data_IF_569982678015
#
_entry.id   IF_569982678015
#
_cell.length_a   1.000
_cell.length_b   1.000
_cell.length_c   1.000
_cell.angle_alpha   90.00
_cell.angle_beta   90.00
_cell.angle_gamma   90.00
#
_symmetry.space_group_name_H-M   'P 1'
#
loop_
_entity.id
_entity.type
_entity.pdbx_description
1 polymer ?
#
# COMPACT_ATOMS: atom_id res chain seq x y z
N UNK A 1 -69.56 35.77 29.14
CA UNK A 1 -69.24 34.99 28.13
C UNK A 1 -68.73 35.05 26.97
N UNK A 2 -67.36 34.93 26.96
CA UNK A 2 -67.21 34.98 25.39
C UNK A 2 -66.34 36.15 24.69
N UNK A 3 -64.76 36.70 25.63
CA UNK A 3 -63.92 36.45 24.46
C UNK A 3 -63.06 37.11 23.61
N UNK A 4 -62.64 38.47 23.91
CA UNK A 4 -61.52 38.98 22.92
C UNK A 4 -60.83 38.23 22.06
N UNK A 5 -60.63 37.84 20.97
CA UNK A 5 -59.79 37.19 20.01
C UNK A 5 -58.43 38.62 19.58
N UNK A 6 -57.41 38.84 20.35
CA UNK A 6 -56.16 39.28 19.82
C UNK A 6 -55.22 37.83 19.87
N UNK A 7 -54.65 38.18 18.69
CA UNK A 7 -53.23 37.67 18.70
C UNK A 7 -52.39 37.77 17.47
N UNK A 8 -51.85 38.69 17.01
CA UNK A 8 -50.73 39.09 16.49
C UNK A 8 -50.10 37.69 15.53
N UNK A 9 -49.65 37.41 14.41
CA UNK A 9 -48.30 36.79 14.45
C UNK A 9 -47.96 37.14 12.90
N UNK A 10 -46.94 38.31 13.13
CA UNK A 10 -45.62 38.64 12.53
C UNK A 10 -44.24 37.98 13.00
N UNK A 11 -43.89 37.07 12.00
CA UNK A 11 -42.53 36.30 11.84
C UNK A 11 -42.06 35.91 10.92
N UNK A 12 -41.35 36.69 10.78
CA UNK A 12 -39.76 36.94 10.18
C UNK A 12 -39.29 35.87 9.85
N UNK A 13 -39.14 36.48 8.05
CA UNK A 13 -38.28 35.49 7.02
C UNK A 13 -36.73 35.34 7.88
N UNK A 14 -36.52 34.31 8.63
CA UNK A 14 -34.94 33.93 8.77
C UNK A 14 -34.29 33.61 7.08
N UNK A 15 -33.66 34.20 6.96
CA UNK A 15 -32.05 34.09 6.14
C UNK A 15 -31.41 33.17 6.40
N UNK A 16 -31.62 31.75 5.74
CA UNK A 16 -30.04 30.97 6.31
C UNK A 16 -29.36 31.21 5.05
N UNK A 17 -28.39 32.25 5.77
CA UNK A 17 -27.14 32.17 5.06
C UNK A 17 -26.57 31.19 5.15
N UNK A 18 -26.15 30.47 3.84
CA UNK A 18 -25.49 29.04 3.34
C UNK A 18 -24.24 29.47 3.93
N UNK A 19 -23.20 29.30 5.24
CA UNK A 19 -22.54 29.21 5.52
C UNK A 19 -21.43 28.15 4.38
N UNK A 20 -20.87 28.86 4.08
CA UNK A 20 -19.36 27.70 2.98
C UNK A 20 -18.92 27.17 3.76
N UNK A 21 -19.74 25.83 3.64
CA UNK A 21 -18.70 24.79 4.37
C UNK A 21 -17.91 23.97 2.83
N UNK A 22 -16.57 25.10 3.77
CA UNK A 22 -14.94 24.43 3.09
C UNK A 22 -14.83 23.50 2.30
N UNK A 23 -14.93 23.39 0.89
CA UNK A 23 -14.96 21.58 0.73
C UNK A 23 -13.41 21.62 0.73
N UNK A 24 -12.60 20.96 1.61
CA UNK A 24 -11.26 20.79 2.06
C UNK A 24 -11.43 19.15 0.85
N UNK A 25 -11.90 18.88 -0.06
CA UNK A 25 -11.29 18.06 -0.48
C UNK A 25 -9.87 17.75 -0.87
N UNK A 26 -9.85 16.69 0.34
CA UNK A 26 -8.77 15.60 0.50
C UNK A 26 -7.50 15.78 -1.20
N UNK A 27 -6.57 15.94 -0.78
CA UNK A 27 -5.36 15.65 -1.20
C UNK A 27 -4.14 14.69 0.00
N UNK A 28 -5.06 13.68 0.40
CA UNK A 28 -3.87 12.97 0.96
C UNK A 28 -2.88 12.40 -0.08
N UNK A 29 -1.81 12.90 -0.23
CA UNK A 29 -0.47 12.70 -0.87
C UNK A 29 -0.22 11.40 -0.93
N UNK A 30 -0.08 10.68 -1.96
CA UNK A 30 0.13 9.28 -2.17
C UNK A 30 1.55 8.52 -1.06
N UNK A 31 1.48 9.01 0.30
CA UNK A 31 2.72 8.82 1.08
C UNK A 31 3.28 7.51 1.00
N UNK A 32 4.39 7.58 1.14
CA UNK A 32 5.52 6.06 1.45
C UNK A 32 5.15 6.01 2.56
N UNK A 33 4.66 4.59 3.37
CA UNK A 33 4.98 4.02 4.56
C UNK A 33 5.94 3.38 4.48
N UNK A 34 6.12 2.11 4.12
CA UNK A 34 7.14 1.52 3.59
C UNK A 34 7.53 1.02 2.54
N UNK A 35 9.24 1.21 2.57
CA UNK A 35 9.91 0.45 1.45
C UNK A 35 11.22 -0.23 1.92
N UNK A 36 10.89 -1.32 1.35
CA UNK A 36 11.79 -2.30 1.33
C UNK A 36 12.63 -2.41 -0.33
N UNK A 37 14.40 -2.44 -0.17
CA UNK A 37 15.23 -2.45 -1.56
C UNK A 37 15.71 -3.36 -1.30
N UNK A 38 16.17 -4.29 -2.68
CA UNK A 38 17.24 -4.84 -2.31
C UNK A 38 18.49 -4.23 -1.90
N UNK A 39 19.41 -4.83 -1.02
CA UNK A 39 20.74 -4.67 -0.40
C UNK A 39 21.78 -5.08 -2.04
N UNK A 40 22.80 -4.37 -2.43
CA UNK A 40 23.87 -4.44 -3.57
C UNK A 40 23.74 -6.07 -3.45
N UNK A 41 23.12 -6.74 -4.94
CA UNK A 41 23.46 -8.15 -5.13
C UNK A 41 23.73 -7.91 -6.75
N UNK A 42 24.51 -8.70 -7.34
CA UNK A 42 24.53 -8.72 -8.93
C UNK A 42 23.70 -9.46 -9.50
N UNK A 43 22.48 -9.53 -9.14
CA UNK A 43 21.36 -10.33 -9.46
C UNK A 43 19.99 -9.63 -9.84
N UNK A 44 19.27 -8.82 -9.47
CA UNK A 44 18.39 -8.14 -8.94
C UNK A 44 18.49 -6.94 -8.80
N UNK A 45 17.79 -5.99 -8.81
CA UNK A 45 17.01 -4.61 -8.22
C UNK A 45 15.73 -5.11 -7.84
N UNK A 46 15.40 -5.32 -6.75
CA UNK A 46 13.75 -5.42 -6.60
C UNK A 46 13.40 -4.05 -5.18
N UNK A 47 12.39 -3.60 -5.61
CA UNK A 47 11.92 -2.86 -4.75
C UNK A 47 10.44 -3.21 -4.09
N UNK A 48 9.98 -2.96 -3.11
CA UNK A 48 8.63 -3.21 -2.47
C UNK A 48 7.99 -1.63 -1.75
N UNK A 49 7.52 -0.92 -2.29
CA UNK A 49 6.99 0.32 -1.90
C UNK A 49 5.46 0.31 -1.42
N UNK A 50 5.01 0.91 0.03
CA UNK A 50 3.47 0.59 0.39
C UNK A 50 3.67 2.30 0.47
N UNK A 51 2.27 2.26 0.21
CA UNK A 51 1.76 3.83 -0.01
C UNK A 51 0.53 4.08 1.24
N UNK A 52 0.31 5.37 2.31
CA UNK A 52 -0.75 5.24 2.59
C UNK A 52 -2.28 5.55 2.56
N UNK A 53 -2.41 5.56 1.22
CA UNK A 53 -3.29 5.39 0.31
C UNK A 53 -4.25 3.81 0.19
N UNK A 54 -3.25 2.51 0.87
CA UNK A 54 -3.65 1.15 0.87
C UNK A 54 -3.11 0.37 -0.18
N UNK A 55 -2.70 1.36 -1.14
CA UNK A 55 -1.57 0.71 -2.49
C UNK A 55 -0.65 0.42 -2.26
N UNK A 56 0.09 -0.45 -2.89
CA UNK A 56 1.44 -0.90 -2.67
C UNK A 56 2.10 -1.47 -4.40
N UNK A 57 3.34 -1.07 -4.79
CA UNK A 57 3.77 -1.02 -6.16
C UNK A 57 5.05 -2.41 -5.46
N UNK A 58 5.77 -3.05 -6.61
CA UNK A 58 7.05 -4.07 -6.87
C UNK A 58 7.21 -3.76 -8.06
N UNK A 59 8.66 -3.93 -8.22
CA UNK A 59 9.67 -4.05 -9.18
C UNK A 59 10.48 -5.14 -9.35
N UNK A 60 11.25 -5.53 -9.87
CA UNK A 60 11.90 -6.69 -9.67
C UNK A 60 12.86 -6.38 -11.36
N UNK A 61 14.03 -5.46 -11.37
CA UNK A 61 14.67 -5.24 -12.66
C UNK A 61 15.89 -6.67 -12.52
N UNK A 62 16.17 -7.39 -13.26
CA UNK A 62 17.11 -8.40 -13.23
C UNK A 62 18.36 -8.22 -13.91
N UNK A 63 19.08 -7.87 -13.38
CA UNK A 63 20.88 -7.44 -13.87
C UNK A 63 21.34 -8.53 -15.16
N UNK A 64 21.99 -8.05 -15.97
CA UNK A 64 22.32 -8.76 -17.09
C UNK A 64 23.31 -9.99 -16.70
N UNK A 65 23.21 -11.27 -16.54
CA UNK A 65 24.31 -11.78 -15.89
C UNK A 65 24.70 -12.91 -17.88
N UNK A 66 25.97 -12.90 -17.90
CA UNK A 66 26.91 -13.78 -18.83
C UNK A 66 25.85 -14.72 -19.70
N UNK A 67 25.41 -15.50 -19.07
CA UNK A 67 23.88 -16.52 -19.04
C UNK A 67 22.52 -16.47 -19.72
N UNK A 68 22.20 -15.03 -19.23
CA UNK A 68 20.90 -14.64 -19.63
C UNK A 68 21.04 -13.79 -20.65
N UNK A 69 21.02 -13.89 -21.78
CA UNK A 69 21.18 -13.27 -22.75
C UNK A 69 20.63 -11.70 -23.04
N UNK A 70 21.31 -10.94 -23.80
CA UNK A 70 20.87 -9.43 -23.39
C UNK A 70 19.98 -8.77 -23.23
N UNK A 71 18.57 -9.28 -22.83
CA UNK A 71 17.19 -8.55 -22.60
C UNK A 71 16.86 -9.11 -20.89
N UNK A 72 17.45 -7.70 -20.55
CA UNK A 72 16.83 -7.40 -18.94
C UNK A 72 15.34 -7.57 -18.58
N UNK A 73 14.84 -8.65 -17.98
CA UNK A 73 13.51 -8.89 -17.68
C UNK A 73 13.27 -7.60 -16.79
N UNK A 74 11.92 -6.95 -16.88
CA UNK A 74 11.60 -6.03 -15.91
C UNK A 74 9.84 -6.65 -15.63
N UNK A 75 9.68 -6.83 -13.84
CA UNK A 75 8.34 -7.20 -14.03
C UNK A 75 7.73 -5.63 -12.99
N UNK A 76 6.83 -5.28 -13.24
CA UNK A 76 6.44 -3.83 -12.51
C UNK A 76 4.81 -5.00 -12.20
N UNK A 77 4.46 -4.84 -10.82
CA UNK A 77 3.68 -5.49 -9.43
C UNK A 77 2.64 -4.56 -8.86
N UNK A 78 0.99 -4.34 -9.16
CA UNK A 78 1.00 -3.22 -7.80
C UNK A 78 -0.83 -4.47 -7.28
N UNK A 79 -0.45 -3.61 -6.44
CA UNK A 79 -1.76 -4.28 -5.49
C UNK A 79 -2.40 -3.45 -4.60
N UNK A 80 -3.12 -3.79 -3.57
CA UNK A 80 -3.08 -3.40 -2.48
C UNK A 80 -2.97 -4.08 -1.03
N UNK A 81 -2.87 -2.99 0.17
CA UNK A 81 -2.51 -4.03 1.40
C UNK A 81 -3.62 -3.43 2.52
N UNK A 82 -3.53 -4.16 3.09
CA UNK A 82 -4.23 -3.97 5.22
C UNK A 82 -3.37 -4.57 6.30
N UNK A 83 -3.63 -3.93 7.42
CA UNK A 83 -2.72 -4.00 8.51
C UNK A 83 -4.02 -5.04 9.47
N UNK A 84 -3.67 -6.46 9.46
CA UNK A 84 -4.20 -7.23 10.20
C UNK A 84 -3.48 -8.36 11.25
N UNK A 85 -3.81 -8.60 12.40
CA UNK A 85 -3.35 -8.61 13.34
C UNK A 85 -1.80 -8.25 13.49
N UNK A 86 -1.70 -7.62 13.47
CA UNK A 86 0.51 -6.52 13.22
C UNK A 86 0.56 -7.60 12.47
N UNK A 87 0.65 -7.41 11.20
CA UNK A 87 0.66 -8.04 9.50
C UNK A 87 0.26 -7.21 8.82
N UNK A 88 1.25 -6.68 7.70
CA UNK A 88 0.00 -6.71 6.76
C UNK A 88 0.49 -7.40 5.64
N UNK A 89 -0.92 -7.87 5.10
CA UNK A 89 -1.34 -8.27 3.77
C UNK A 89 -1.45 -7.58 2.86
N UNK A 90 -0.65 -8.22 1.97
CA UNK A 90 -0.63 -7.34 0.37
C UNK A 90 -1.37 -8.66 -0.54
N UNK A 91 -1.80 -8.34 -1.44
CA UNK A 91 -2.99 -8.60 -2.29
C UNK A 91 -2.70 -8.09 -3.65
N UNK A 92 -1.78 -8.54 -4.54
CA UNK A 92 -1.64 -8.28 -6.36
C UNK A 92 -3.12 -7.96 -6.68
N UNK A 93 -2.56 -6.71 -8.21
CA UNK A 93 -4.42 -7.07 -8.84
C UNK A 93 -3.72 -6.71 -10.31
N UNK A 94 -4.60 -7.72 -11.51
CA UNK A 94 -4.39 -7.45 -12.53
C UNK A 94 -2.97 -8.86 -12.54
N UNK A 95 -2.08 -8.84 -13.32
CA UNK A 95 -0.62 -9.30 -13.52
C UNK A 95 0.00 -9.26 -11.91
N UNK A 96 0.76 -11.05 -11.81
CA UNK A 96 1.14 -11.13 -10.62
C UNK A 96 2.00 -12.17 -10.84
N UNK A 97 2.95 -12.14 -9.64
CA UNK A 97 4.33 -13.46 -10.19
C UNK A 97 3.58 -14.91 -9.62
N UNK A 98 4.45 -15.66 -9.54
CA UNK A 98 3.95 -16.97 -8.39
C UNK A 98 4.80 -16.95 -7.24
N UNK A 99 3.66 -16.79 -6.34
CA UNK A 99 3.95 -16.38 -4.94
C UNK A 99 5.45 -17.72 -4.43
N UNK A 100 5.25 -18.72 -4.90
CA UNK A 100 5.81 -20.23 -4.20
C UNK A 100 7.53 -19.82 -4.65
N UNK A 101 7.06 -19.43 -6.37
CA UNK A 101 8.86 -18.87 -6.68
C UNK A 101 9.33 -18.07 -5.80
N UNK A 102 8.62 -16.68 -5.61
CA UNK A 102 9.20 -15.58 -5.09
C UNK A 102 9.72 -15.42 -3.50
N UNK A 103 9.10 -16.12 -2.80
CA UNK A 103 9.12 -16.62 -1.44
C UNK A 103 9.62 -17.86 -1.41
N UNK A 104 10.64 -19.03 -2.38
CA UNK A 104 10.74 -20.17 -2.08
C UNK A 104 11.50 -20.68 -0.85
N UNK A 105 11.35 -21.27 0.18
CA UNK A 105 11.90 -20.97 1.45
C UNK A 105 12.96 -21.46 1.36
N UNK A 106 13.61 -22.25 0.22
CA UNK A 106 14.96 -23.49 0.47
C UNK A 106 15.60 -22.06 -0.05
N UNK A 107 15.35 -20.97 -0.44
CA UNK A 107 16.05 -19.88 -1.41
C UNK A 107 16.03 -18.71 -0.13
N UNK A 108 15.22 -18.52 0.60
CA UNK A 108 14.69 -17.64 1.55
C UNK A 108 14.43 -18.17 2.97
N UNK A 109 15.18 -17.65 3.74
CA UNK A 109 14.80 -18.27 5.43
C UNK A 109 13.48 -17.68 5.86
N UNK A 110 12.75 -16.59 4.80
CA UNK A 110 11.60 -15.93 5.49
C UNK A 110 10.88 -16.69 6.11
N UNK A 111 10.82 -16.84 7.72
CA UNK A 111 10.43 -17.22 8.17
C UNK A 111 8.90 -16.44 8.36
N UNK A 112 8.88 -15.06 7.88
CA UNK A 112 8.13 -13.91 8.80
C UNK A 112 7.35 -13.80 6.91
N UNK A 113 7.67 -14.43 5.51
CA UNK A 113 6.51 -14.02 4.69
C UNK A 113 5.57 -15.59 5.19
N UNK A 114 3.81 -15.07 4.74
CA UNK A 114 3.23 -16.05 4.68
C UNK A 114 2.38 -16.49 3.01
N UNK A 115 2.26 -17.03 2.65
CA UNK A 115 1.75 -16.85 1.58
C UNK A 115 0.04 -17.18 1.86
N UNK A 116 -1.37 -16.60 2.08
CA UNK A 116 -2.45 -16.45 2.01
C UNK A 116 -3.23 -17.14 1.19
N UNK A 117 -3.18 -17.07 -0.38
CA UNK A 117 -3.42 -17.21 -0.90
C UNK A 117 -2.53 -17.20 -2.63
N UNK A 118 -3.20 -17.47 -3.75
CA UNK A 118 -2.59 -17.29 -5.55
C UNK A 118 -1.74 -15.90 -5.49
N UNK A 119 -2.29 -14.63 -4.70
CA UNK A 119 -2.33 -13.50 -5.20
C UNK A 119 -2.09 -12.94 -3.75
N UNK A 120 -2.21 -13.29 -2.70
CA UNK A 120 -1.69 -12.36 -1.73
C UNK A 120 -0.62 -13.62 -0.94
N UNK A 121 0.01 -12.67 0.37
CA UNK A 121 0.78 -13.10 1.38
C UNK A 121 0.87 -11.89 2.44
N UNK A 122 1.50 -12.39 3.43
CA UNK A 122 1.78 -11.54 4.94
C UNK A 122 2.75 -11.34 4.94
N UNK A 123 3.59 -10.15 6.06
CA UNK A 123 4.44 -10.46 6.64
C UNK A 123 4.10 -9.38 8.42
N UNK A 124 5.38 -9.63 9.35
CA UNK A 124 5.09 -8.47 10.41
C UNK A 124 5.05 -7.30 10.33
N UNK A 125 4.51 -6.75 10.58
CA UNK A 125 4.43 -5.21 10.60
C UNK A 125 5.57 -4.37 11.09
N UNK A 126 6.18 -4.77 12.13
CA UNK A 126 7.81 -4.42 12.43
C UNK A 126 8.69 -5.07 11.65
N UNK A 127 9.06 -6.04 10.94
CA UNK A 127 9.62 -6.41 9.80
C UNK A 127 10.38 -5.29 9.55
N UNK A 128 12.02 -5.65 9.74
CA UNK A 128 13.04 -5.05 9.47
C UNK A 128 13.60 -5.35 7.92
N UNK A 129 13.54 -6.40 7.61
CA UNK A 129 13.62 -6.43 6.28
C UNK A 129 12.70 -7.59 5.27
N UNK A 130 12.56 -7.62 4.09
CA UNK A 130 11.96 -9.35 3.74
C UNK A 130 12.72 -9.65 2.74
N UNK A 131 12.76 -11.08 2.60
CA UNK A 131 13.94 -11.85 1.53
C UNK A 131 12.58 -11.99 0.34
N UNK A 132 12.86 -11.30 -1.22
CA UNK A 132 12.02 -12.07 -2.26
C UNK A 132 12.92 -12.40 -2.97
N UNK A 133 12.77 -13.30 -3.25
CA UNK A 133 13.78 -14.32 -4.47
C UNK A 133 14.76 -14.58 -4.05
N UNK A 134 15.01 -14.75 -2.71
CA UNK A 134 16.36 -15.29 -2.42
C UNK A 134 17.33 -13.93 -1.75
N UNK A 135 16.39 -13.01 -2.24
CA UNK A 135 17.29 -11.26 -2.08
C UNK A 135 16.54 -10.69 -1.27
N UNK A 136 17.64 -10.38 -0.05
CA UNK A 136 17.49 -9.65 1.13
C UNK A 136 16.95 -8.15 0.85
N UNK A 137 15.96 -7.75 1.23
CA UNK A 137 15.79 -5.81 0.61
C UNK A 137 15.05 -5.76 2.30
N UNK A 138 16.33 -4.97 2.92
CA UNK A 138 15.75 -4.67 4.04
C UNK A 138 15.04 -2.92 4.14
N UNK A 139 14.20 -3.05 5.14
CA UNK A 139 13.13 -2.02 5.59
C UNK A 139 13.89 -0.38 5.02
N UNK A 140 14.33 0.44 4.64
CA UNK A 140 14.77 1.49 4.50
C UNK A 140 14.10 2.80 4.93
N UNK A 141 14.86 3.45 5.54
CA UNK A 141 14.96 4.61 6.49
C UNK A 141 14.15 5.84 5.33
N UNK A 142 12.51 5.69 6.14
CA UNK A 142 11.92 6.78 5.48
C UNK A 142 12.68 8.81 6.09
N UNK A 143 13.22 9.15 5.21
CA UNK A 143 13.37 10.42 6.07
C UNK A 143 12.28 11.53 5.62
N UNK A 144 11.34 11.77 6.53
CA UNK A 144 10.48 12.65 6.50
C UNK A 144 11.00 14.22 6.41
#
# INVERSE_FOLDING_TARGET
MNKIKILSLVVITMALAFTSCNSLKKNATNALIKEFISAGNELANIELRMFNNKSFKMKMDFLPSMDMGSKLEKFDFNGTWELVNNKYELKFKGKHPDLNALFDNKLSPSKDIKILDERSFSFPADAKGIYIWGIYCPLKSIKN
#
